data_IF_157985095904
#
_entry.id   IF_157985095904
#
_cell.length_a   1.000
_cell.length_b   1.000
_cell.length_c   1.000
_cell.angle_alpha   90.00
_cell.angle_beta   90.00
_cell.angle_gamma   90.00
#
_symmetry.space_group_name_H-M   'P 1'
#
loop_
_entity.id
_entity.type
_entity.pdbx_description
1 polymer ?
#
# COMPACT_ATOMS: atom_id res chain seq x y z
N UNK A 1 4.37 -57.27 3.88
CA UNK A 1 5.05 -57.58 2.20
C UNK A 1 5.19 -56.59 1.45
N UNK A 2 5.65 -55.86 1.04
CA UNK A 2 7.73 -56.00 0.43
C UNK A 2 7.87 -54.77 0.50
N UNK A 3 9.12 -54.28 0.44
CA UNK A 3 9.84 -53.16 0.73
C UNK A 3 10.40 -52.87 -0.40
N UNK A 4 11.18 -52.18 -1.11
CA UNK A 4 11.58 -52.53 -2.49
C UNK A 4 12.47 -50.31 -2.42
N UNK A 5 13.83 -50.46 -2.00
CA UNK A 5 14.36 -49.73 -1.68
C UNK A 5 15.09 -49.41 -3.12
N UNK A 6 15.08 -47.67 -3.90
CA UNK A 6 15.80 -47.31 -4.57
C UNK A 6 16.94 -46.70 -4.43
N UNK A 7 18.06 -47.03 -4.49
CA UNK A 7 19.64 -45.81 -4.35
C UNK A 7 19.80 -45.23 -5.26
N UNK A 8 19.64 -43.78 -5.27
CA UNK A 8 20.59 -42.91 -6.17
C UNK A 8 21.94 -43.36 -6.01
N UNK A 9 23.32 -43.25 -7.23
CA UNK A 9 24.25 -43.23 -7.43
C UNK A 9 24.57 -42.11 -8.00
N UNK A 10 26.09 -41.60 -7.06
CA UNK A 10 26.68 -40.33 -7.48
C UNK A 10 28.05 -40.60 -8.48
N UNK A 11 27.61 -39.74 -9.17
CA UNK A 11 29.44 -39.56 -10.24
C UNK A 11 29.46 -38.53 -10.25
N UNK A 12 30.87 -38.51 -9.91
CA UNK A 12 32.12 -37.73 -9.54
C UNK A 12 32.93 -37.91 -10.92
N UNK A 13 32.95 -36.68 -12.13
CA UNK A 13 33.78 -36.87 -13.08
C UNK A 13 35.09 -35.17 -12.85
N UNK A 14 36.09 -35.76 -12.63
CA UNK A 14 37.44 -35.57 -12.56
C UNK A 14 37.60 -34.30 -14.19
N UNK A 15 38.45 -33.75 -14.09
CA UNK A 15 38.74 -32.10 -15.20
C UNK A 15 40.41 -32.24 -14.89
N UNK A 16 40.55 -32.79 -16.44
CA UNK A 16 42.46 -32.81 -16.49
C UNK A 16 42.67 -31.56 -16.89
N UNK A 17 43.64 -31.53 -16.53
CA UNK A 17 44.72 -30.03 -17.03
C UNK A 17 45.16 -30.29 -18.05
N UNK A 18 45.42 -29.48 -18.74
CA UNK A 18 46.40 -28.85 -20.02
C UNK A 18 47.10 -27.55 -19.94
N UNK A 19 48.42 -28.14 -19.80
CA UNK A 19 49.36 -26.87 -20.09
C UNK A 19 49.99 -26.35 -21.43
N UNK A 20 50.65 -25.37 -21.26
CA UNK A 20 51.61 -24.81 -22.72
C UNK A 20 51.48 -24.29 -22.97
N UNK A 21 51.92 -23.29 -23.35
CA UNK A 21 53.06 -22.18 -23.52
C UNK A 21 52.96 -20.62 -23.18
N UNK A 22 54.36 -20.33 -23.35
CA UNK A 22 54.68 -18.91 -23.24
C UNK A 22 55.23 -18.35 -24.75
N UNK A 23 54.42 -17.08 -25.03
CA UNK A 23 54.49 -16.23 -26.02
C UNK A 23 54.91 -14.59 -25.88
N UNK A 24 56.14 -14.37 -25.68
CA UNK A 24 56.38 -13.44 -25.61
C UNK A 24 55.92 -11.83 -26.98
N UNK A 25 55.31 -11.04 -26.69
CA UNK A 25 55.38 -9.95 -27.29
C UNK A 25 54.74 -8.46 -27.00
N UNK A 26 56.02 -7.09 -27.06
CA UNK A 26 56.22 -5.81 -26.53
C UNK A 26 55.06 -5.16 -26.84
N UNK A 27 53.93 -4.42 -26.01
CA UNK A 27 54.32 -2.71 -26.00
C UNK A 27 53.44 -2.56 -26.77
N UNK A 28 52.39 -1.93 -26.30
CA UNK A 28 51.43 -0.70 -26.47
C UNK A 28 50.62 -0.30 -25.94
N UNK A 29 50.89 0.98 -25.07
CA UNK A 29 50.06 2.21 -24.32
C UNK A 29 48.67 2.16 -24.47
N UNK A 30 47.93 1.65 -23.96
CA UNK A 30 46.79 1.76 -23.74
C UNK A 30 46.27 2.25 -22.47
N UNK A 31 45.91 3.44 -22.34
CA UNK A 31 44.87 4.19 -21.18
C UNK A 31 43.89 3.69 -21.09
N UNK A 32 43.93 2.88 -19.26
CA UNK A 32 42.36 2.14 -19.34
C UNK A 32 41.91 2.94 -18.57
N UNK A 33 41.09 3.71 -19.44
CA UNK A 33 39.93 4.36 -18.66
C UNK A 33 39.28 3.84 -17.66
N UNK A 34 39.70 3.74 -16.01
CA UNK A 34 38.78 3.64 -15.20
C UNK A 34 37.92 4.62 -14.98
N UNK A 35 36.77 3.58 -15.47
CA UNK A 35 34.97 3.88 -14.52
C UNK A 35 35.45 4.15 -12.90
N UNK A 36 35.03 5.06 -12.61
CA UNK A 36 34.74 5.22 -10.96
C UNK A 36 33.95 4.37 -10.89
N UNK A 37 34.65 3.55 -9.78
CA UNK A 37 33.63 1.91 -9.07
C UNK A 37 32.39 2.88 -8.36
N UNK A 38 31.10 2.80 -9.04
CA UNK A 38 30.06 2.92 -7.83
C UNK A 38 29.86 1.79 -6.77
N UNK A 39 30.83 1.58 -5.64
CA UNK A 39 30.73 0.69 -4.65
C UNK A 39 28.95 1.10 -4.31
N UNK A 40 28.16 0.61 -4.99
CA UNK A 40 26.84 0.13 -4.69
C UNK A 40 27.14 -0.96 -2.99
N UNK A 41 26.99 0.35 -1.83
CA UNK A 41 26.89 0.05 -0.47
C UNK A 41 25.61 -0.43 -0.58
N UNK A 42 25.04 -2.18 -0.70
CA UNK A 42 23.89 -2.37 0.19
C UNK A 42 23.99 -1.86 1.07
N UNK A 43 22.13 -1.33 1.68
CA UNK A 43 22.13 -1.08 2.50
C UNK A 43 22.03 -1.68 4.11
N UNK A 44 22.42 -1.53 5.27
CA UNK A 44 23.02 -1.97 6.47
C UNK A 44 21.43 -2.74 6.55
N UNK A 45 21.32 -4.07 7.33
CA UNK A 45 20.50 -4.22 7.99
C UNK A 45 19.86 -3.00 9.00
N UNK A 46 20.22 -2.16 9.39
CA UNK A 46 20.28 -1.85 10.49
C UNK A 46 19.04 -0.28 9.38
N UNK A 47 18.74 -0.35 8.31
CA UNK A 47 18.64 0.80 7.72
C UNK A 47 17.08 0.23 6.81
N UNK A 48 16.72 -0.71 6.98
CA UNK A 48 15.20 -1.37 6.58
C UNK A 48 14.06 -0.81 7.44
N UNK A 49 12.58 -0.38 7.40
CA UNK A 49 11.80 -0.03 7.97
C UNK A 49 10.94 -1.14 7.40
N UNK A 50 10.95 -1.73 8.50
CA UNK A 50 9.46 -3.11 8.48
C UNK A 50 8.00 -2.32 8.56
N UNK A 51 7.36 -2.12 7.62
CA UNK A 51 6.21 -1.86 7.83
C UNK A 51 4.91 -2.45 7.78
N UNK A 52 3.95 -2.14 8.75
CA UNK A 52 2.22 -2.88 9.08
C UNK A 52 1.38 -2.01 8.82
N UNK A 53 0.32 -2.81 8.04
CA UNK A 53 -0.44 -2.18 7.83
C UNK A 53 -1.59 -3.18 8.57
N UNK A 54 -2.35 -2.50 9.43
CA UNK A 54 -3.67 -3.06 9.85
C UNK A 54 -4.90 -2.71 10.34
N UNK A 55 -6.09 -3.39 10.16
CA UNK A 55 -7.47 -3.04 11.13
C UNK A 55 -7.87 -3.95 11.43
N UNK A 56 -8.69 -4.01 12.80
CA UNK A 56 -9.49 -4.78 13.05
C UNK A 56 -11.20 -4.02 13.77
N UNK A 57 -12.26 -4.56 13.45
CA UNK A 57 -13.69 -4.07 13.63
C UNK A 57 -13.57 -4.66 14.96
N UNK A 58 -14.07 -3.69 16.19
CA UNK A 58 -14.05 -4.46 17.73
C UNK A 58 -14.87 -3.18 17.87
N UNK A 59 -15.60 -3.50 19.27
CA UNK A 59 -16.25 -2.79 20.26
C UNK A 59 -15.05 -2.27 20.99
N UNK A 60 -14.97 -0.59 20.71
CA UNK A 60 -13.50 -0.21 21.91
C UNK A 60 -14.49 1.17 22.67
N UNK A 61 -13.98 0.82 23.96
CA UNK A 61 -13.99 1.48 25.06
C UNK A 61 -12.92 1.96 25.31
N UNK A 62 -12.73 3.16 26.45
CA UNK A 62 -11.23 4.15 26.86
C UNK A 62 -10.87 4.48 26.00
N UNK A 63 -10.85 4.92 24.76
CA UNK A 63 -10.35 5.18 23.39
C UNK A 63 -9.38 6.20 23.72
N UNK A 64 -9.55 7.33 24.69
CA UNK A 64 -8.16 7.86 25.34
C UNK A 64 -7.25 7.34 26.11
N UNK A 65 -7.23 5.96 26.90
CA UNK A 65 -6.63 5.07 27.58
C UNK A 65 -5.59 4.67 26.35
N UNK A 66 -6.14 4.11 25.48
CA UNK A 66 -5.44 3.47 24.51
C UNK A 66 -4.72 4.41 23.73
N UNK A 67 -5.18 5.31 23.12
CA UNK A 67 -4.22 6.44 22.84
C UNK A 67 -3.20 6.80 23.56
N UNK A 68 -2.95 6.84 24.46
CA UNK A 68 -2.23 7.52 25.55
C UNK A 68 -1.13 6.67 25.38
N UNK A 69 -1.47 5.11 25.22
CA UNK A 69 -0.65 3.64 25.70
C UNK A 69 0.12 3.81 24.78
N UNK A 70 -0.62 3.50 23.72
CA UNK A 70 -0.55 3.87 21.67
C UNK A 70 0.97 4.70 21.58
N UNK A 71 0.62 6.18 22.04
CA UNK A 71 1.28 6.88 21.40
C UNK A 71 2.71 6.83 22.35
N UNK A 72 2.82 6.62 23.77
CA UNK A 72 4.23 6.37 24.45
C UNK A 72 5.22 4.68 24.13
N UNK A 73 4.49 4.27 23.45
CA UNK A 73 4.84 2.85 22.71
C UNK A 73 5.64 3.36 21.47
N UNK A 74 4.46 4.14 20.76
CA UNK A 74 5.01 4.30 19.44
C UNK A 74 6.50 5.52 19.34
N UNK A 75 6.35 6.20 20.12
CA UNK A 75 7.87 6.93 20.80
C UNK A 75 8.74 6.20 21.49
N UNK A 76 8.83 5.35 22.06
CA UNK A 76 9.57 4.66 23.04
C UNK A 76 10.23 3.64 21.35
N UNK A 77 9.25 3.22 21.14
CA UNK A 77 9.81 2.40 19.87
C UNK A 77 10.36 2.98 18.75
N UNK A 78 10.45 4.22 18.73
CA UNK A 78 10.73 5.27 17.41
C UNK A 78 9.90 4.71 16.17
N UNK A 79 8.47 4.59 16.59
CA UNK A 79 7.55 4.01 14.86
C UNK A 79 7.38 5.46 14.76
N UNK A 80 6.93 5.50 13.66
CA UNK A 80 6.30 6.42 12.82
C UNK A 80 4.89 5.50 11.53
N UNK A 81 3.99 6.72 11.28
CA UNK A 81 2.67 6.37 10.75
C UNK A 81 1.38 6.92 11.41
N UNK A 82 0.60 6.13 11.09
CA UNK A 82 -0.95 6.61 11.80
C UNK A 82 -1.65 5.56 11.91
N UNK A 83 -2.29 5.90 13.87
CA UNK A 83 -2.87 4.68 13.83
C UNK A 83 -4.03 5.59 14.66
N UNK A 84 -5.76 5.32 13.94
CA UNK A 84 -7.09 5.48 13.94
C UNK A 84 -7.79 4.81 14.84
N UNK A 85 -8.15 4.92 16.27
CA UNK A 85 -9.08 4.44 17.23
C UNK A 85 -10.61 4.88 17.06
N UNK A 86 -11.10 4.39 17.26
CA UNK A 86 -12.53 4.71 17.22
C UNK A 86 -13.20 3.42 17.97
N UNK A 87 -15.01 3.99 17.95
CA UNK A 87 -15.60 3.76 18.86
C UNK A 87 -15.85 1.41 18.58
N UNK A 88 -15.55 1.33 17.01
CA UNK A 88 -16.03 0.34 16.09
C UNK A 88 -14.22 -0.20 16.22
N UNK A 89 -13.48 -0.16 16.50
CA UNK A 89 -12.37 -0.75 16.08
C UNK A 89 -10.76 0.19 15.91
N UNK A 90 -9.66 -0.57 15.35
CA UNK A 90 -8.36 0.27 15.14
C UNK A 90 -8.50 0.29 13.73
N UNK A 91 -7.35 1.25 13.38
CA UNK A 91 -6.90 1.01 11.58
C UNK A 91 -5.52 1.32 11.65
N UNK A 92 -4.35 1.27 11.45
CA UNK A 92 -2.86 1.92 10.68
C UNK A 92 -2.14 1.65 9.83
N UNK A 93 -1.53 1.81 9.70
CA UNK A 93 -0.25 1.82 8.78
C UNK A 93 0.94 2.52 9.61
N UNK A 94 2.18 1.97 10.40
CA UNK A 94 2.89 2.21 10.91
C UNK A 94 4.38 1.47 10.53
N UNK A 95 5.16 2.63 10.51
CA UNK A 95 6.82 1.78 10.01
C UNK A 95 7.86 2.25 11.06
N UNK A 96 8.62 1.05 10.92
CA UNK A 96 10.01 1.31 12.28
C UNK A 96 10.38 0.16 12.09
N UNK A 97 11.39 -0.15 13.29
CA UNK A 97 12.38 -1.23 13.48
C UNK A 97 11.74 -2.13 13.77
N UNK A 98 11.65 -3.56 13.05
CA UNK A 98 10.99 -4.75 13.23
C UNK A 98 10.25 -5.01 14.56
N UNK A 99 11.53 -5.02 15.58
CA UNK A 99 11.34 -5.39 16.97
C UNK A 99 10.27 -4.16 17.33
N UNK A 100 9.89 -3.20 17.39
CA UNK A 100 9.24 -2.13 17.71
C UNK A 100 8.05 -2.59 16.98
N UNK A 101 7.48 -3.04 15.39
CA UNK A 101 6.40 -3.45 15.60
C UNK A 101 5.75 -4.42 16.13
N UNK A 102 6.31 -5.30 15.89
CA UNK A 102 6.31 -6.72 16.96
C UNK A 102 5.77 -6.47 18.24
N UNK A 103 6.61 -5.64 19.15
CA UNK A 103 5.84 -4.78 20.60
C UNK A 103 4.49 -4.13 20.08
N UNK A 104 4.20 -3.19 19.47
CA UNK A 104 2.95 -2.97 18.61
C UNK A 104 1.88 -3.41 18.40
N UNK A 105 2.12 -4.52 17.54
CA UNK A 105 0.93 -5.54 17.12
C UNK A 105 0.54 -6.61 18.52
N UNK A 106 1.74 -6.83 19.25
CA UNK A 106 1.37 -7.62 20.72
C UNK A 106 0.59 -6.94 21.21
N UNK A 107 0.58 -5.40 21.70
CA UNK A 107 -0.25 -4.36 22.14
C UNK A 107 -1.32 -4.23 21.83
N UNK A 108 -2.04 -4.03 20.37
CA UNK A 108 -3.10 -4.31 19.75
C UNK A 108 -3.63 -5.48 19.91
N UNK A 109 -3.22 -6.13 19.67
CA UNK A 109 -4.13 -7.98 19.97
C UNK A 109 -4.43 -7.65 21.38
N UNK A 110 -3.64 -7.19 22.12
CA UNK A 110 -4.64 -7.38 23.92
C UNK A 110 -5.92 -6.12 23.81
N UNK A 111 -6.21 -5.12 22.82
CA UNK A 111 -7.05 -4.48 22.73
C UNK A 111 -8.53 -5.26 23.36
N UNK A 112 -9.40 -5.31 23.58
CA UNK A 112 -10.54 -6.10 23.22
C UNK A 112 -11.32 -6.13 22.01
N UNK A 113 -11.67 -7.30 21.67
CA UNK A 113 -11.53 -7.81 20.25
C UNK A 113 -10.90 -7.70 19.19
N UNK A 114 -9.68 -7.45 19.52
CA UNK A 114 -8.37 -7.54 18.65
C UNK A 114 -7.73 -8.79 18.39
N UNK A 115 -8.03 -9.59 19.28
CA UNK A 115 -6.99 -10.57 19.23
C UNK A 115 -6.84 -11.00 17.91
N UNK A 116 -7.43 -11.44 16.70
CA UNK A 116 -6.93 -11.71 15.45
C UNK A 116 -6.53 -11.04 14.72
N UNK A 117 -6.31 -9.63 15.03
CA UNK A 117 -5.47 -8.65 14.22
C UNK A 117 -4.58 -9.01 13.65
N UNK A 118 -4.55 -8.81 12.11
CA UNK A 118 -3.58 -9.54 10.88
C UNK A 118 -2.97 -8.31 10.02
N UNK A 119 -2.08 -8.37 10.50
CA UNK A 119 -1.38 -7.22 9.77
C UNK A 119 -0.70 -7.76 8.46
N UNK A 120 -0.15 -6.67 7.53
CA UNK A 120 0.05 -6.88 6.09
C UNK A 120 1.41 -6.50 5.83
N UNK A 121 2.43 -6.83 6.03
CA UNK A 121 3.56 -6.39 6.01
C UNK A 121 4.35 -5.78 4.58
N UNK A 122 5.40 -4.89 4.31
CA UNK A 122 5.73 -4.59 3.70
C UNK A 122 7.23 -3.83 3.92
N UNK A 123 8.24 -3.55 3.58
CA UNK A 123 9.59 -2.94 3.68
C UNK A 123 9.98 -1.55 2.87
N UNK A 124 10.70 -0.88 3.57
CA UNK A 124 10.98 0.51 3.09
C UNK A 124 12.30 0.95 3.11
N UNK A 125 13.34 1.38 2.11
CA UNK A 125 14.77 1.47 2.57
C UNK A 125 14.95 2.77 3.33
N UNK A 126 13.75 4.31 2.88
CA UNK A 126 13.57 4.90 3.71
C UNK A 126 12.05 5.02 4.73
N UNK A 127 12.73 5.94 5.35
CA UNK A 127 11.59 6.03 6.21
C UNK A 127 10.25 6.52 5.58
N UNK A 128 9.39 5.29 5.79
CA UNK A 128 7.46 6.11 4.67
C UNK A 128 7.00 6.62 5.43
N UNK A 129 7.17 7.43 6.84
CA UNK A 129 6.42 8.10 7.25
C UNK A 129 7.42 9.45 8.16
N UNK A 130 6.98 10.39 7.96
CA UNK A 130 7.56 11.68 8.57
C UNK A 130 7.47 11.94 10.15
N UNK A 131 6.29 11.31 10.96
CA UNK A 131 5.68 11.17 11.72
C UNK A 131 5.10 10.27 12.84
N UNK A 132 4.90 10.22 13.81
CA UNK A 132 3.70 9.03 14.31
C UNK A 132 2.30 10.13 14.84
N UNK A 133 1.08 9.80 14.31
CA UNK A 133 0.18 9.71 14.21
C UNK A 133 -0.78 8.58 15.53
N UNK A 134 -1.67 8.76 16.55
CA UNK A 134 -2.48 7.92 16.96
C UNK A 134 -3.76 9.16 16.95
N UNK A 135 -4.95 9.11 16.31
CA UNK A 135 -6.29 9.58 16.58
C UNK A 135 -7.19 8.98 16.66
N UNK A 136 -8.07 9.38 17.68
CA UNK A 136 -9.48 8.84 17.82
C UNK A 136 -10.11 9.71 16.68
N UNK A 137 -11.62 8.66 15.98
CA UNK A 137 -12.33 9.27 15.28
C UNK A 137 -13.86 8.65 15.64
N UNK A 138 -14.68 8.93 14.88
CA UNK A 138 -16.21 8.30 15.27
C UNK A 138 -16.18 7.04 14.41
N UNK A 139 -15.46 6.64 13.20
CA UNK A 139 -15.03 5.66 12.28
C UNK A 139 -13.81 5.61 12.03
N UNK A 140 -13.13 3.78 11.65
CA UNK A 140 -11.83 3.50 11.68
C UNK A 140 -11.99 3.83 9.94
N UNK A 141 -12.66 3.87 9.28
CA UNK A 141 -12.52 4.04 7.97
C UNK A 141 -14.25 5.01 7.69
N UNK A 142 -14.14 5.69 7.01
CA UNK A 142 -15.74 6.28 7.13
C UNK A 142 -15.90 6.48 5.51
N UNK A 143 -17.43 5.72 6.56
CA UNK A 143 -18.64 5.67 5.41
C UNK A 143 -19.88 6.68 5.59
N UNK A 144 -19.61 7.21 6.84
CA UNK A 144 -20.76 7.91 7.27
C UNK A 144 -22.24 7.69 7.66
N UNK A 145 -22.46 6.03 7.84
CA UNK A 145 -23.80 5.92 8.42
C UNK A 145 -23.33 4.98 9.52
N UNK A 146 -23.31 5.24 10.52
CA UNK A 146 -23.30 4.75 11.80
C UNK A 146 -23.95 3.08 12.11
N UNK A 147 -24.49 2.96 11.53
CA UNK A 147 -25.61 1.60 11.43
C UNK A 147 -25.10 0.57 10.66
N UNK A 148 -24.02 0.49 9.74
CA UNK A 148 -23.13 0.00 8.94
C UNK A 148 -22.36 -0.91 9.96
N UNK A 149 -22.30 -1.74 10.54
CA UNK A 149 -21.59 -2.79 11.57
C UNK A 149 -20.98 -3.96 10.70
N UNK A 150 -19.96 -4.04 10.19
CA UNK A 150 -18.86 -5.38 9.56
C UNK A 150 -18.64 -6.38 10.46
N UNK A 151 -18.75 -6.61 12.12
CA UNK A 151 -19.21 -7.20 13.20
C UNK A 151 -20.39 -8.18 12.90
N UNK A 152 -21.38 -7.78 12.67
CA UNK A 152 -22.55 -8.19 12.74
C UNK A 152 -22.97 -8.96 11.44
N UNK A 153 -22.91 -8.36 9.99
CA UNK A 153 -23.01 -8.97 9.01
C UNK A 153 -22.00 -8.28 8.02
N UNK A 154 -21.06 -9.23 7.54
CA UNK A 154 -19.98 -8.96 6.20
C UNK A 154 -20.79 -9.84 5.02
N UNK A 155 -19.72 -9.32 3.80
CA UNK A 155 -19.74 -10.39 2.47
C UNK A 155 -19.01 -11.43 2.93
N UNK A 156 -19.08 -12.07 1.71
CA UNK A 156 -17.85 -13.64 2.04
C UNK A 156 -16.65 -12.93 1.35
N UNK A 157 -15.84 -13.41 2.14
CA UNK A 157 -14.77 -13.60 1.45
C UNK A 157 -13.74 -14.20 0.38
N UNK A 158 -13.18 -13.54 -0.20
CA UNK A 158 -13.11 -14.79 -1.77
C UNK A 158 -11.18 -14.31 -1.38
N UNK A 159 -10.78 -15.56 -1.27
CA UNK A 159 -9.05 -15.20 -1.61
C UNK A 159 -8.93 -14.97 -2.61
N UNK A 160 -7.37 -14.32 -2.68
CA UNK A 160 -6.61 -14.05 -3.64
C UNK A 160 -6.58 -15.12 -5.21
N UNK A 161 -6.28 -15.96 -4.79
CA UNK A 161 -6.46 -17.27 -5.45
C UNK A 161 -7.89 -17.48 -6.29
N UNK A 162 -8.48 -17.50 -5.63
CA UNK A 162 -10.20 -18.09 -6.35
C UNK A 162 -10.48 -15.97 -6.94
N UNK A 163 -10.01 -14.71 -6.93
CA UNK A 163 -10.60 -14.25 -7.20
C UNK A 163 -10.62 -13.87 -8.64
N UNK A 164 -9.66 -13.81 -9.37
CA UNK A 164 -9.83 -14.20 -10.89
C UNK A 164 -10.82 -14.55 -11.52
N UNK A 165 -11.32 -16.07 -10.95
CA UNK A 165 -12.12 -16.55 -11.69
C UNK A 165 -13.66 -16.04 -11.34
N UNK A 166 -13.49 -15.59 -10.35
CA UNK A 166 -14.94 -14.83 -9.32
C UNK A 166 -15.38 -13.44 -10.65
N UNK A 167 -14.11 -12.77 -10.81
CA UNK A 167 -14.29 -11.68 -11.65
C UNK A 167 -14.18 -11.26 -13.06
N UNK A 168 -13.81 -13.13 -13.70
CA UNK A 168 -14.48 -13.11 -14.97
C UNK A 168 -15.61 -13.53 -15.44
N UNK A 169 -16.25 -13.85 -14.18
CA UNK A 169 -17.95 -14.31 -14.63
C UNK A 169 -18.36 -13.03 -15.06
N UNK A 170 -19.30 -13.19 -16.07
CA UNK A 170 -19.95 -12.01 -16.90
C UNK A 170 -20.81 -11.54 -16.41
N UNK A 171 -21.83 -12.83 -15.04
CA UNK A 171 -22.47 -11.94 -14.02
C UNK A 171 -22.54 -11.51 -12.89
N UNK A 172 -20.63 -11.25 -12.43
CA UNK A 172 -20.21 -10.60 -11.13
C UNK A 172 -20.23 -9.30 -11.42
N UNK A 173 -20.70 -8.47 -11.54
CA UNK A 173 -20.44 -6.67 -11.27
C UNK A 173 -18.96 -6.61 -10.26
N UNK A 174 -18.28 -6.09 -10.89
CA UNK A 174 -16.94 -5.60 -9.56
C UNK A 174 -16.45 -4.21 -9.76
N UNK A 175 -17.09 -4.46 -8.90
CA UNK A 175 -16.34 -2.33 -7.94
C UNK A 175 -15.06 -2.13 -7.46
N UNK A 176 -14.65 -1.00 -7.36
CA UNK A 176 -13.49 -0.48 -7.10
C UNK A 176 -14.09 0.31 -6.04
N UNK A 177 -14.07 -0.33 -4.64
CA UNK A 177 -14.74 0.79 -3.52
C UNK A 177 -13.59 2.74 -3.09
N UNK A 178 -12.77 2.21 -3.83
CA UNK A 178 -11.52 3.25 -3.47
C UNK A 178 -11.56 4.57 -4.21
N UNK A 179 -10.92 5.53 -3.58
CA UNK A 179 -11.40 7.01 -4.37
C UNK A 179 -10.63 7.06 -5.78
N UNK A 180 -11.69 7.72 -6.89
CA UNK A 180 -10.99 7.80 -7.90
C UNK A 180 -9.58 8.40 -8.40
N UNK A 181 -8.71 9.06 -7.57
CA UNK A 181 -7.14 9.40 -7.60
C UNK A 181 -6.65 7.52 -7.06
N UNK A 182 -7.03 6.84 -6.51
CA UNK A 182 -6.53 5.66 -6.46
C UNK A 182 -6.61 4.95 -7.38
N UNK A 183 -8.03 4.82 -8.06
CA UNK A 183 -8.52 4.16 -9.17
C UNK A 183 -7.38 4.48 -10.55
N UNK A 184 -7.15 5.23 -10.68
CA UNK A 184 -6.14 6.30 -11.36
C UNK A 184 -4.96 5.43 -11.76
N UNK A 185 -4.06 5.35 -10.99
CA UNK A 185 -3.23 4.86 -10.29
C UNK A 185 -2.98 3.27 -10.92
N UNK A 186 -4.48 2.32 -10.36
CA UNK A 186 -4.21 1.35 -11.39
C UNK A 186 -5.52 0.41 -10.50
N UNK A 187 -5.83 -0.37 -11.56
CA UNK A 187 -7.36 -1.41 -11.17
C UNK A 187 -7.43 -2.64 -11.38
N UNK A 188 -8.35 -3.28 -11.34
CA UNK A 188 -8.22 -4.97 -11.97
C UNK A 188 -9.20 -4.40 -13.13
N UNK A 189 -8.84 -5.29 -14.40
CA UNK A 189 -9.42 -5.14 -15.35
C UNK A 189 -10.79 -5.56 -15.16
N UNK A 190 -11.78 -4.17 -16.24
CA UNK A 190 -13.17 -4.66 -16.15
C UNK A 190 -14.16 -4.07 -14.55
N UNK A 191 -13.63 -3.59 -13.92
CA UNK A 191 -13.63 -2.96 -12.46
C UNK A 191 -14.63 -1.73 -12.81
N UNK A 192 -15.96 -1.55 -12.75
CA UNK A 192 -16.56 -0.15 -12.06
C UNK A 192 -15.95 1.17 -11.08
N UNK A 193 -15.20 1.77 -11.91
CA UNK A 193 -14.73 2.89 -11.11
C UNK A 193 -16.43 3.97 -10.47
N UNK A 194 -16.41 4.14 -9.33
CA UNK A 194 -17.83 4.75 -9.13
C UNK A 194 -17.35 6.53 -8.90
N UNK A 195 -15.98 7.00 -9.27
CA UNK A 195 -15.42 8.26 -9.66
C UNK A 195 -16.06 9.21 -8.20
N UNK A 196 -15.56 8.43 -7.06
CA UNK A 196 -16.10 9.13 -5.89
C UNK A 196 -14.88 9.68 -5.12
N UNK A 197 -15.02 10.84 -4.56
CA UNK A 197 -13.83 11.73 -4.12
C UNK A 197 -13.28 11.26 -2.89
N UNK A 198 -14.70 10.78 -1.81
CA UNK A 198 -14.27 9.78 -0.70
C UNK A 198 -14.93 8.87 -0.46
N UNK A 199 -14.64 7.80 0.50
CA UNK A 199 -15.59 6.32 0.59
C UNK A 199 -17.26 7.05 1.01
N UNK A 200 -16.70 8.12 2.01
CA UNK A 200 -18.21 8.75 2.37
C UNK A 200 -19.33 8.92 1.07
N UNK A 201 -18.92 9.69 -0.22
CA UNK A 201 -19.74 9.27 -1.00
C UNK A 201 -20.35 7.78 -1.96
N UNK A 202 -19.23 6.88 -1.32
CA UNK A 202 -19.96 5.40 -1.81
C UNK A 202 -21.79 4.86 -1.57
N UNK A 203 -22.35 5.37 -0.64
CA UNK A 203 -23.54 4.95 -0.16
C UNK A 203 -24.60 5.77 -1.17
N UNK A 204 -24.40 7.34 -1.33
CA UNK A 204 -25.11 7.60 -2.59
C UNK A 204 -24.98 7.09 -3.76
N UNK A 205 -23.87 6.80 -4.12
CA UNK A 205 -23.85 5.96 -5.62
C UNK A 205 -24.21 4.79 -5.58
N UNK A 206 -24.30 3.95 -4.61
CA UNK A 206 -25.17 2.40 -4.72
C UNK A 206 -26.73 2.68 -4.85
N UNK A 207 -27.00 3.73 -4.11
CA UNK A 207 -28.63 4.08 -4.27
C UNK A 207 -28.86 4.62 -5.49
N UNK A 208 -28.10 5.29 -6.32
CA UNK A 208 -27.95 6.14 -7.64
C UNK A 208 -27.76 4.74 -8.96
N UNK A 209 -27.12 4.03 -8.56
CA UNK A 209 -26.60 3.05 -9.60
C UNK A 209 -26.86 1.71 -9.46
N UNK A 210 -26.67 1.07 -8.53
CA UNK A 210 -27.21 -0.71 -7.79
C UNK A 210 -28.69 -0.69 -7.77
N UNK A 211 -29.10 -2.36 -8.29
CA UNK A 211 -30.65 -2.80 -8.12
C UNK A 211 -29.81 -3.98 -7.66
N UNK A 212 -30.49 -4.40 -7.25
CA UNK A 212 -30.54 -5.84 -5.70
C UNK A 212 -31.04 -6.72 -7.11
N UNK A 213 -32.08 -6.38 -7.72
CA UNK A 213 -32.85 -7.58 -8.41
C UNK A 213 -32.49 -7.56 -9.81
N UNK A 214 -31.40 -6.64 -9.90
CA UNK A 214 -30.65 -6.87 -11.30
C UNK A 214 -28.99 -6.92 -11.13
N UNK A 215 -28.45 -6.58 -10.20
CA UNK A 215 -27.26 -6.81 -9.92
C UNK A 215 -26.83 -8.08 -8.83
N UNK A 216 -27.11 -9.53 -9.41
CA UNK A 216 -27.24 -10.73 -8.74
C UNK A 216 -26.16 -10.96 -7.45
N UNK A 217 -24.58 -10.93 -8.36
CA UNK A 217 -23.67 -11.09 -8.05
C UNK A 217 -22.53 -9.38 -8.07
N UNK A 218 -22.30 -9.49 -6.58
CA UNK A 218 -21.24 -8.26 -6.79
C UNK A 218 -19.82 -8.60 -5.86
N UNK A 219 -18.95 -8.65 -6.47
CA UNK A 219 -17.29 -8.40 -6.29
C UNK A 219 -16.56 -7.25 -5.92
N UNK A 220 -16.11 -6.93 -4.71
CA UNK A 220 -15.61 -5.53 -4.26
C UNK A 220 -14.05 -5.61 -3.83
N UNK A 221 -13.70 -4.84 -4.10
CA UNK A 221 -12.00 -4.47 -3.36
C UNK A 221 -11.98 -3.35 -3.08
N UNK A 222 -10.44 -2.74 -2.28
CA UNK A 222 -10.15 -1.71 -1.98
C UNK A 222 -8.29 -2.29 -1.76
N UNK A 223 -7.57 -1.39 -1.71
CA UNK A 223 -6.12 -1.38 -1.34
C UNK A 223 -5.78 -2.29 -0.29
N UNK A 224 -6.68 -2.80 1.11
CA UNK A 224 -6.40 -3.42 2.28
C UNK A 224 -7.56 -4.37 2.49
N UNK A 225 -8.42 -3.59 1.84
CA UNK A 225 -9.74 -5.16 2.60
C UNK A 225 -10.52 -3.91 3.56
N UNK A 226 -10.21 -2.61 4.70
CA UNK A 226 -11.22 -2.48 5.27
C UNK A 226 -12.44 -1.72 4.82
N UNK A 227 -12.21 -0.50 3.29
CA UNK A 227 -13.45 -0.09 2.77
C UNK A 227 -14.92 -1.03 2.67
N UNK A 228 -14.14 -2.78 2.40
CA UNK A 228 -14.89 -3.71 1.69
C UNK A 228 -15.62 -4.15 2.66
N UNK A 229 -15.22 -4.60 3.83
CA UNK A 229 -16.03 -4.76 5.31
C UNK A 229 -17.30 -3.95 5.58
N UNK A 230 -17.17 -2.57 5.18
CA UNK A 230 -18.36 -1.64 5.53
C UNK A 230 -19.24 -1.68 3.88
N UNK A 231 -18.57 -1.62 2.98
CA UNK A 231 -18.82 -1.73 1.57
C UNK A 231 -19.67 -2.77 1.27
N UNK A 232 -19.50 -3.90 2.09
CA UNK A 232 -20.57 -5.39 2.17
C UNK A 232 -21.50 -5.36 2.86
N UNK A 233 -20.99 -5.02 4.24
CA UNK A 233 -22.24 -4.97 5.07
C UNK A 233 -23.14 -3.85 4.88
N UNK A 234 -23.01 -2.84 4.10
CA UNK A 234 -23.87 -1.54 3.03
C UNK A 234 -24.72 -2.71 2.05
N UNK A 235 -24.01 -3.09 1.24
CA UNK A 235 -24.95 -3.68 0.09
C UNK A 235 -25.87 -5.22 0.30
N UNK A 236 -25.59 -5.41 1.76
CA UNK A 236 -25.82 -6.85 2.48
C UNK A 236 -27.70 -6.21 2.90
N UNK A 237 -27.34 -4.47 3.53
CA UNK A 237 -28.51 -4.09 4.24
C UNK A 237 -29.29 -3.61 3.00
N UNK A 238 -28.73 -3.30 2.18
CA UNK A 238 -29.78 -2.57 0.97
C UNK A 238 -30.71 -4.07 0.27
N UNK A 239 -30.04 -5.35 0.63
CA UNK A 239 -30.68 -6.05 0.30
C UNK A 239 -30.67 -6.87 -1.35
N UNK A 240 -28.96 -6.51 -0.81
CA UNK A 240 -27.80 -7.61 -2.11
C UNK A 240 -27.84 -9.04 -1.30
N UNK A 241 -27.86 -10.34 -2.08
CA UNK A 241 -27.95 -11.50 -1.86
C UNK A 241 -26.27 -12.28 -2.00
N UNK A 242 -25.83 -11.80 -2.76
CA UNK A 242 -24.62 -12.97 -3.07
C UNK A 242 -23.26 -11.04 -3.20
N UNK A 243 -22.47 -11.14 -2.40
CA UNK A 243 -21.67 -10.27 -2.07
C UNK A 243 -20.43 -10.49 -1.65
N UNK A 244 -19.52 -10.18 -2.02
CA UNK A 244 -18.10 -10.55 -2.25
C UNK A 244 -17.35 -9.74 -2.23
N UNK A 245 -15.98 -9.93 -1.61
CA UNK A 245 -15.02 -8.93 -1.35
C UNK A 245 -13.40 -9.69 -1.05
N UNK A 246 -12.57 -8.81 -1.76
CA UNK A 246 -11.09 -9.78 -2.11
C UNK A 246 -10.36 -9.57 -0.53
N UNK A 247 -10.32 -10.78 -0.11
CA UNK A 247 -9.51 -11.14 1.06
C UNK A 247 -8.24 -10.41 1.16
N UNK A 248 -7.89 -9.62 2.15
CA UNK A 248 -6.91 -8.38 2.40
C UNK A 248 -6.76 -7.72 1.37
N UNK A 249 -7.67 -7.64 0.08
CA UNK A 249 -7.29 -6.55 -0.67
C UNK A 249 -6.30 -6.67 -1.93
N UNK A 250 -5.83 -5.76 -2.45
CA UNK A 250 -4.83 -5.52 -3.44
C UNK A 250 -3.65 -6.05 -3.47
N UNK A 251 -3.49 -5.33 -1.70
CA UNK A 251 -2.15 -5.98 -1.57
C UNK A 251 -1.80 -7.37 -1.06
N UNK A 252 -3.01 -7.75 -0.47
CA UNK A 252 -2.59 -9.32 -0.71
C UNK A 252 -2.89 -10.50 -2.13
N UNK A 253 -3.33 -9.81 -2.91
CA UNK A 253 -3.68 -10.06 -4.12
C UNK A 253 -1.99 -10.59 -4.96
N UNK A 254 -1.43 -8.59 -4.92
CA UNK A 254 -0.21 -9.07 -5.30
C UNK A 254 0.56 -9.37 -4.79
N UNK A 255 0.85 -9.84 -3.69
CA UNK A 255 1.93 -11.10 -2.78
C UNK A 255 1.30 -11.94 -3.09
N UNK A 256 0.33 -12.68 -3.55
CA UNK A 256 -0.38 -14.04 -3.90
C UNK A 256 -0.24 -14.80 -4.86
N UNK A 257 -0.80 -13.86 -6.09
CA UNK A 257 -0.85 -14.29 -7.47
C UNK A 257 0.31 -13.16 -8.22
N UNK A 258 0.97 -14.48 -9.14
CA UNK A 258 1.81 -14.13 -9.85
C UNK A 258 1.26 -13.10 -10.78
N UNK A 259 2.35 -12.33 -11.10
CA UNK A 259 2.51 -11.10 -12.23
C UNK A 259 1.59 -11.75 -13.72
N UNK A 260 1.98 -12.90 -14.22
CA UNK A 260 1.97 -13.94 -15.19
C UNK A 260 0.41 -14.31 -15.39
N UNK A 261 -0.78 -14.37 -13.81
CA UNK A 261 -2.06 -14.26 -14.08
C UNK A 261 -2.44 -13.48 -13.05
N UNK A 262 -2.04 -12.56 -12.70
CA UNK A 262 -2.63 -11.05 -12.67
C UNK A 262 -3.78 -10.47 -13.48
N UNK A 263 -4.93 -10.14 -12.94
CA UNK A 263 -5.71 -9.25 -13.86
C UNK A 263 -5.80 -7.60 -13.41
N UNK A 264 -4.64 -7.42 -12.40
CA UNK A 264 -4.46 -5.86 -12.35
C UNK A 264 -3.47 -5.30 -13.15
N UNK A 265 -3.83 -4.32 -12.93
CA UNK A 265 -3.38 -3.05 -14.25
C UNK A 265 -2.77 -2.33 -13.10
N UNK A 266 -1.62 -1.41 -13.58
CA UNK A 266 -1.08 0.03 -13.35
C UNK A 266 -0.41 -1.14 -11.59
N UNK A 267 -0.36 0.07 -10.80
CA UNK A 267 0.52 0.40 -9.58
C UNK A 267 -0.97 0.53 -8.80
N UNK A 268 -0.87 0.33 -7.22
CA UNK A 268 -1.30 -0.11 -6.54
C UNK A 268 -1.24 1.27 -5.31
N UNK A 269 -2.03 2.23 -5.20
CA UNK A 269 -1.71 3.42 -4.26
C UNK A 269 -1.67 3.06 -2.76
N UNK A 270 -0.62 3.36 -2.31
CA UNK A 270 -0.46 3.51 -0.68
C UNK A 270 -0.35 4.95 -0.13
N UNK A 271 -1.00 4.80 1.12
CA UNK A 271 -0.50 6.28 1.81
C UNK A 271 0.59 6.48 2.73
N UNK A 272 1.28 6.47 1.93
CA UNK A 272 2.56 6.58 2.91
C UNK A 272 3.43 7.54 1.61
N UNK A 273 5.21 7.33 1.66
CA UNK A 273 5.70 8.49 0.77
C UNK A 273 6.44 7.65 -0.05
N UNK A 274 5.99 6.04 0.14
CA UNK A 274 6.14 5.40 -1.34
C UNK A 274 5.27 5.35 -2.89
N UNK A 275 4.14 6.67 -1.84
CA UNK A 275 2.49 6.80 -3.17
C UNK A 275 2.06 4.99 -3.80
N UNK A 276 2.94 4.85 -4.58
CA UNK A 276 2.48 3.55 -5.33
C UNK A 276 3.35 2.51 -4.84
N UNK A 277 3.19 1.44 -5.39
CA UNK A 277 3.66 0.02 -5.21
C UNK A 277 3.08 -1.10 -6.41
N UNK A 278 4.36 -1.06 -7.08
CA UNK A 278 4.26 -2.39 -8.16
C UNK A 278 3.69 -3.95 -7.81
N UNK A 279 3.74 -5.03 -8.62
CA UNK A 279 3.76 -6.03 -8.70
C UNK A 279 4.04 -6.75 -7.35
N UNK A 280 5.67 -6.29 -7.24
CA UNK A 280 6.28 -6.81 -6.18
C UNK A 280 6.27 -6.36 -5.00
N UNK A 281 5.49 -5.28 -4.74
CA UNK A 281 5.25 -4.52 -4.16
C UNK A 281 6.56 -3.78 -3.34
N UNK A 282 7.32 -3.02 -4.15
CA UNK A 282 8.22 -2.29 -4.66
C UNK A 282 7.59 -0.95 -4.76
N UNK A 283 8.55 0.31 -4.02
CA UNK A 283 8.07 1.35 -5.21
C UNK A 283 7.90 1.56 -6.47
N UNK A 284 6.94 2.13 -6.87
CA UNK A 284 6.39 2.15 -8.09
C UNK A 284 6.88 3.67 -8.72
N UNK A 285 6.30 4.15 -9.86
CA UNK A 285 6.74 5.58 -10.46
C UNK A 285 5.91 6.45 -9.92
N UNK A 286 4.88 6.28 -9.49
CA UNK A 286 4.19 7.24 -8.77
C UNK A 286 4.66 8.62 -7.49
N UNK A 287 4.91 9.66 -8.06
CA UNK A 287 4.92 10.94 -6.73
C UNK A 287 3.55 11.41 -6.48
N UNK A 288 3.81 12.15 -5.53
CA UNK A 288 2.60 13.12 -4.95
C UNK A 288 2.80 14.53 -5.72
N UNK A 289 1.55 15.15 -6.26
CA UNK A 289 2.04 16.63 -5.93
C UNK A 289 1.87 17.45 -4.78
N UNK A 290 2.88 18.04 -4.64
CA UNK A 290 2.98 18.95 -3.60
C UNK A 290 1.61 19.74 -3.27
N UNK A 291 0.99 20.37 -4.66
CA UNK A 291 0.23 21.37 -4.55
C UNK A 291 -1.76 20.88 -3.84
N UNK A 292 -1.80 19.72 -4.38
CA UNK A 292 -2.82 19.12 -4.43
C UNK A 292 -2.97 17.39 -3.91
N UNK A 293 -1.71 17.04 -3.78
CA UNK A 293 -1.66 15.93 -2.99
C UNK A 293 -2.32 14.76 -3.61
N UNK A 294 -2.48 14.78 -4.91
CA UNK A 294 -2.68 13.93 -6.05
C UNK A 294 -1.70 12.93 -6.49
N UNK A 295 -1.68 11.57 -6.79
CA UNK A 295 -0.66 10.67 -7.58
C UNK A 295 -0.64 11.27 -9.15
N UNK A 296 0.74 11.27 -9.29
CA UNK A 296 1.45 11.74 -10.34
C UNK A 296 2.35 10.66 -11.66
N UNK A 297 1.56 10.53 -12.29
CA UNK A 297 2.68 9.26 -13.19
C UNK A 297 3.66 9.99 -13.99
N UNK A 298 4.47 9.54 -14.61
CA UNK A 298 6.06 9.81 -15.07
C UNK A 298 5.34 10.80 -16.55
N UNK A 299 3.97 10.82 -17.10
CA UNK A 299 3.29 11.41 -18.12
C UNK A 299 2.97 12.72 -17.62
N UNK A 300 2.18 13.02 -16.77
CA UNK A 300 2.00 14.06 -15.63
C UNK A 300 3.32 14.77 -15.19
N UNK A 301 4.00 14.64 -14.94
CA UNK A 301 5.55 14.97 -14.28
C UNK A 301 6.22 15.44 -16.24
N UNK A 302 5.78 14.99 -16.99
CA UNK A 302 6.69 15.40 -18.51
C UNK A 302 5.78 16.23 -19.06
N UNK A 303 4.31 16.61 -18.42
CA UNK A 303 3.18 17.80 -19.08
C UNK A 303 4.07 19.16 -18.57
N UNK A 304 3.65 20.05 -19.86
CA UNK A 304 4.47 21.22 -19.62
C UNK A 304 3.47 22.25 -18.68
N UNK A 305 2.54 22.14 -17.86
CA UNK A 305 1.66 22.64 -16.69
C UNK A 305 2.25 21.98 -15.49
N UNK A 306 3.08 20.97 -15.36
CA UNK A 306 3.99 20.51 -14.17
C UNK A 306 5.30 21.48 -13.73
N UNK A 307 4.76 21.55 -12.81
CA UNK A 307 6.20 22.68 -11.86
C UNK A 307 6.71 21.68 -10.55
N UNK A 308 7.47 21.49 -10.51
CA UNK A 308 8.20 20.59 -9.48
C UNK A 308 7.55 21.31 -7.79
N UNK A 309 7.21 20.60 -7.25
CA UNK A 309 6.62 21.16 -5.83
C UNK A 309 5.29 22.36 -5.64
N UNK A 310 5.52 22.40 -7.55
CA UNK A 310 4.32 23.54 -7.09
C UNK A 310 2.33 23.13 -7.72
N UNK A 311 2.83 22.66 -8.99
CA UNK A 311 1.47 22.23 -8.93
C UNK A 311 1.62 21.49 -10.26
N UNK A 312 1.04 20.45 -10.57
CA UNK A 312 0.42 19.63 -11.62
C UNK A 312 -0.62 19.64 -12.67
N UNK A 313 -0.91 19.20 -13.47
CA UNK A 313 -1.71 19.35 -14.75
C UNK A 313 -2.97 19.77 -14.08
N UNK A 314 -3.51 18.83 -13.59
CA UNK A 314 -4.67 18.62 -12.81
C UNK A 314 -5.03 20.07 -11.77
N UNK A 315 -4.21 20.34 -11.31
CA UNK A 315 -4.12 21.82 -10.26
C UNK A 315 -3.68 22.96 -10.83
N UNK A 316 -3.18 23.07 -12.26
CA UNK A 316 -2.13 24.42 -12.41
C UNK A 316 -3.09 25.30 -12.58
N UNK A 317 -4.99 25.20 -12.91
CA UNK A 317 -5.47 26.18 -13.64
C UNK A 317 -6.41 26.67 -12.40
N UNK A 318 -6.15 25.92 -11.40
CA UNK A 318 -6.86 26.40 -9.90
C UNK A 318 -5.89 26.74 -9.53
N UNK A 319 -4.39 26.58 -9.27
CA UNK A 319 -3.44 27.53 -8.51
C UNK A 319 -2.78 29.15 -8.91
N UNK A 320 -3.58 30.00 -8.04
CA UNK A 320 -3.45 31.33 -8.21
C UNK A 320 -1.85 31.36 -8.43
N UNK A 321 -1.74 33.02 -8.74
CA UNK A 321 0.05 33.26 -8.95
C UNK A 321 0.78 33.26 -7.49
N UNK A 322 -0.25 33.90 -6.10
CA UNK A 322 0.10 34.27 -4.80
C UNK A 322 0.43 32.61 -4.38
N UNK A 323 -0.43 31.46 -4.60
CA UNK A 323 -0.15 30.33 -4.27
C UNK A 323 1.46 29.51 -5.07
N UNK A 324 1.30 29.67 -6.26
CA UNK A 324 2.56 29.54 -6.93
C UNK A 324 3.99 30.11 -6.25
N UNK A 325 3.60 31.42 -6.05
CA UNK A 325 4.94 32.02 -5.53
C UNK A 325 5.24 31.24 -3.71
N UNK A 326 4.18 31.46 -3.01
CA UNK A 326 4.16 30.54 -1.53
C UNK A 326 4.49 29.19 -2.18
N UNK A 327 4.54 28.28 -2.89
CA UNK A 327 4.74 26.88 -2.96
C UNK A 327 6.30 26.74 -3.20
N UNK A 328 6.45 27.77 -4.47
CA UNK A 328 8.07 27.90 -4.68
C UNK A 328 9.21 28.25 -3.67
N UNK A 329 8.71 29.05 -2.62
CA UNK A 329 9.16 29.80 -1.77
C UNK A 329 9.35 28.61 -0.35
N UNK A 330 8.45 27.65 -0.33
CA UNK A 330 8.23 26.39 0.51
C UNK A 330 9.29 25.21 0.28
N UNK A 331 9.19 24.91 -1.47
CA UNK A 331 9.94 24.10 -1.69
C UNK A 331 11.67 24.73 -2.07
N UNK A 332 12.34 26.05 -1.92
CA UNK A 332 13.53 26.39 -1.47
C UNK A 332 13.61 26.32 -0.39
N UNK A 333 12.64 26.62 0.94
CA UNK A 333 13.14 26.26 2.23
C UNK A 333 13.51 24.69 2.68
N UNK A 334 12.83 24.05 2.13
CA UNK A 334 12.73 22.29 2.42
C UNK A 334 13.93 22.43 1.49
N UNK A 335 14.65 22.69 0.20
CA UNK A 335 15.64 22.26 -0.47
C UNK A 335 17.00 22.71 0.14
N UNK A 336 16.74 23.93 1.15
CA UNK A 336 17.99 24.53 2.11
C UNK A 336 18.33 23.80 3.18
N UNK A 337 17.02 23.14 4.08
CA UNK A 337 17.09 22.62 4.78
C UNK A 337 17.57 21.05 4.50
N UNK A 338 17.34 20.65 3.40
CA UNK A 338 17.89 19.26 3.21
C UNK A 338 19.96 19.49 2.99
N UNK A 339 20.21 20.59 2.10
CA UNK A 339 21.81 21.04 2.25
C UNK A 339 22.64 20.88 3.87
N UNK A 340 21.29 21.70 4.91
CA UNK A 340 21.95 21.83 5.84
C UNK A 340 21.81 20.55 6.69
N UNK A 341 21.77 18.92 6.30
CA UNK A 341 20.95 17.55 7.19
C UNK A 341 19.88 18.31 7.51
N UNK A 342 18.84 19.23 7.66
CA UNK A 342 18.37 19.12 8.86
C UNK A 342 16.77 18.86 7.43
N UNK A 343 15.37 18.58 8.90
CA UNK A 343 14.61 18.60 8.16
C UNK A 343 13.45 19.34 8.42
N UNK A 344 12.98 19.90 7.16
CA UNK A 344 12.13 21.28 7.45
C UNK A 344 10.51 20.53 7.45
N UNK A 345 10.16 19.91 7.01
CA UNK A 345 8.85 19.02 7.23
C UNK A 345 8.95 18.16 8.06
N UNK A 346 7.82 18.31 9.22
CA UNK A 346 7.52 16.92 10.09
C UNK A 346 8.52 17.07 11.34
N UNK A 347 8.68 18.19 11.70
CA UNK A 347 9.18 18.72 13.11
C UNK A 347 7.51 18.53 14.15
#
# INVERSE_FOLDING_TARGET
CTSTSTTIHTSLRLFRTFGGRRGSLRGHDREVWRSPGSTATFPSMADIYTIAAFYEFATLSNLEAYQRSLRALCERAQLRGTILLAPEGVNGTVAGPSAGIEELLVHLRALPGCQRLSPKFSTATAPPFHRMKVRIKHEIVTIGDAEIDPTSRVGEYVTPEDWNALIDDPETLVIDTRNDYEVRVGTFKGAINPNIETFRDFPAWVQQHLDPAEHRRVAMFCTGGIRCEKATSLLLREGFESVHHLQGGILNYLQRVPETESTWSGECFVFDQRVALDHDLQPGTHSLCFGCQEPLSPQDRAHPDYEASVCCPRCASSTTPEMRAQRRERARQVALAAQRGERHVGR
#
